data_IF_316847391994
#
_entry.id   IF_316847391994
#
_cell.length_a   1.000
_cell.length_b   1.000
_cell.length_c   1.000
_cell.angle_alpha   90.00
_cell.angle_beta   90.00
_cell.angle_gamma   90.00
#
_symmetry.space_group_name_H-M   'P 1'
#
loop_
_entity.id
_entity.type
_entity.pdbx_description
1 polymer ?
#
# COMPACT_ATOMS: atom_id res chain seq x y z
N UNK A 1 16.27 15.72 -23.90
CA UNK A 1 14.88 15.69 -23.43
C UNK A 1 14.80 14.54 -22.17
N UNK A 2 14.62 14.79 -21.31
CA UNK A 2 15.14 14.24 -19.73
C UNK A 2 13.81 13.47 -18.77
N UNK A 3 13.17 14.50 -19.25
CA UNK A 3 12.17 15.15 -17.86
C UNK A 3 10.84 14.43 -17.61
N UNK A 4 10.76 13.32 -18.15
CA UNK A 4 9.11 12.74 -18.28
C UNK A 4 9.01 11.61 -17.28
N UNK A 5 10.24 11.10 -16.67
CA UNK A 5 10.69 9.91 -15.89
C UNK A 5 10.34 10.55 -14.10
N UNK A 6 10.52 11.67 -13.70
CA UNK A 6 9.54 12.13 -11.71
C UNK A 6 8.40 12.22 -12.48
N UNK A 7 7.61 13.03 -13.11
CA UNK A 7 6.13 13.20 -13.07
C UNK A 7 5.19 11.68 -12.99
N UNK A 8 5.97 10.60 -14.26
CA UNK A 8 5.38 9.73 -13.96
C UNK A 8 5.37 8.71 -12.69
N UNK A 9 6.60 8.49 -12.16
CA UNK A 9 6.77 8.19 -10.92
C UNK A 9 5.99 8.86 -9.70
N UNK A 10 5.60 10.25 -9.71
CA UNK A 10 5.00 10.75 -8.86
C UNK A 10 3.26 10.75 -9.46
N UNK A 11 3.09 9.99 -10.42
CA UNK A 11 1.34 9.92 -10.98
C UNK A 11 1.25 8.29 -10.25
N UNK A 12 2.29 7.29 -10.18
CA UNK A 12 2.17 6.27 -9.88
C UNK A 12 1.38 6.27 -8.39
N UNK A 13 2.36 6.91 -7.30
CA UNK A 13 2.87 6.96 -6.19
C UNK A 13 1.36 7.69 -5.41
N UNK A 14 1.10 8.39 -6.23
CA UNK A 14 -0.21 8.91 -6.08
C UNK A 14 -1.59 8.11 -5.86
N UNK A 15 -1.32 7.49 -7.04
CA UNK A 15 -2.46 6.25 -7.58
C UNK A 15 -2.29 4.91 -6.61
N UNK A 16 -1.06 4.56 -6.29
CA UNK A 16 -0.64 3.55 -4.74
C UNK A 16 -1.62 4.22 -3.45
N UNK A 17 -1.26 5.23 -3.12
CA UNK A 17 -1.76 5.91 -2.12
C UNK A 17 -3.44 6.35 -2.53
N UNK A 18 -3.96 6.58 -3.28
CA UNK A 18 -5.39 6.62 -3.90
C UNK A 18 -6.32 5.11 -3.48
N UNK A 19 -5.74 4.73 -3.95
CA UNK A 19 -6.03 3.01 -3.95
C UNK A 19 -6.17 2.73 -2.32
N UNK A 20 -4.87 2.85 -1.87
CA UNK A 20 -4.88 2.60 -0.43
C UNK A 20 -5.67 3.32 0.52
N UNK A 21 -6.15 4.21 0.09
CA UNK A 21 -7.20 5.24 1.12
C UNK A 21 -8.69 4.27 0.45
N UNK A 22 -8.93 3.91 -1.04
CA UNK A 22 -10.06 3.92 -0.93
C UNK A 22 -10.64 4.67 -1.70
N UNK A 23 -9.82 5.45 -2.57
CA UNK A 23 -10.13 6.79 -3.26
C UNK A 23 -10.00 6.46 -4.40
N UNK A 24 -10.16 5.23 -5.05
CA UNK A 24 -9.56 4.90 -6.74
C UNK A 24 -10.68 5.24 -7.56
N UNK A 25 -10.62 5.96 -8.61
CA UNK A 25 -11.42 6.10 -9.41
C UNK A 25 -11.40 4.83 -10.55
N UNK A 26 -12.53 4.22 -11.10
CA UNK A 26 -12.30 3.14 -12.22
C UNK A 26 -11.42 3.64 -13.76
N UNK A 27 -11.19 4.29 -13.88
CA UNK A 27 -10.03 5.03 -14.56
C UNK A 27 -8.44 5.09 -14.08
N UNK A 28 -8.76 5.57 -12.75
CA UNK A 28 -7.44 5.93 -12.61
C UNK A 28 -6.89 3.94 -11.69
N UNK A 29 -7.63 2.96 -11.90
CA UNK A 29 -7.96 1.79 -10.96
C UNK A 29 -7.54 0.75 -12.68
N UNK A 30 -7.38 0.81 -13.85
CA UNK A 30 -6.86 0.53 -14.81
C UNK A 30 -5.59 0.98 -14.77
N UNK A 31 -5.30 1.77 -15.09
CA UNK A 31 -4.01 2.68 -15.05
C UNK A 31 -2.82 2.24 -14.12
N UNK A 32 -3.65 2.07 -12.67
CA UNK A 32 -2.69 1.56 -11.71
C UNK A 32 -2.80 -0.19 -12.01
N UNK A 33 -3.79 -1.22 -12.57
CA UNK A 33 -3.33 -2.35 -12.85
C UNK A 33 -2.53 -2.44 -13.88
N UNK A 34 -2.72 -1.82 -15.38
CA UNK A 34 -1.97 -1.76 -16.09
C UNK A 34 -0.30 -1.44 -15.69
N UNK A 35 0.05 -0.59 -14.38
CA UNK A 35 1.14 -0.76 -14.37
C UNK A 35 1.99 -2.30 -13.30
N UNK A 36 0.96 -2.29 -12.58
CA UNK A 36 0.89 -3.38 -11.61
C UNK A 36 1.56 -4.50 -12.67
N UNK A 37 0.64 -4.69 -13.81
CA UNK A 37 1.16 -5.63 -14.45
C UNK A 37 1.99 -5.75 -15.73
N UNK A 38 2.90 -4.40 -15.65
CA UNK A 38 4.00 -4.41 -16.36
C UNK A 38 5.29 -4.78 -16.37
N UNK A 39 5.78 -4.82 -15.06
CA UNK A 39 6.43 -5.89 -14.13
C UNK A 39 6.59 -6.16 -13.34
N UNK A 40 7.47 -7.19 -13.05
CA UNK A 40 7.52 -8.09 -11.21
C UNK A 40 7.75 -7.22 -10.17
N UNK A 41 9.20 -6.24 -10.68
CA UNK A 41 9.28 -5.29 -9.62
C UNK A 41 8.38 -4.10 -9.24
N UNK A 42 7.27 -3.80 -10.44
CA UNK A 42 6.05 -3.17 -10.35
C UNK A 42 4.80 -3.44 -9.40
N UNK A 43 4.63 -5.03 -9.36
CA UNK A 43 4.14 -5.97 -8.42
C UNK A 43 4.40 -6.15 -6.82
N UNK A 44 6.15 -6.09 -6.78
CA UNK A 44 6.70 -6.21 -5.56
C UNK A 44 7.00 -4.87 -4.69
N UNK A 45 6.85 -3.74 -5.53
CA UNK A 45 6.77 -2.68 -4.76
C UNK A 45 5.74 -2.48 -4.49
N UNK A 46 4.44 -2.64 -5.19
CA UNK A 46 3.00 -2.35 -4.82
C UNK A 46 2.24 -3.09 -3.47
N UNK A 47 3.31 -4.21 -3.06
CA UNK A 47 2.59 -5.33 -2.16
C UNK A 47 3.01 -4.80 -0.91
N UNK A 48 4.73 -4.15 -1.46
CA UNK A 48 4.92 -4.34 0.01
C UNK A 48 4.74 -2.83 0.62
N UNK A 49 4.07 -2.34 0.21
CA UNK A 49 3.04 -1.20 0.10
C UNK A 49 1.71 -1.35 0.83
N UNK A 50 1.30 -2.14 0.42
CA UNK A 50 0.07 -2.64 1.40
C UNK A 50 0.58 -3.53 2.52
N UNK A 51 1.61 -4.13 2.31
CA UNK A 51 1.90 -4.77 3.65
C UNK A 51 2.71 -3.67 4.63
N UNK A 52 2.90 -2.34 4.24
CA UNK A 52 4.00 -1.54 5.72
C UNK A 52 2.00 -0.75 5.75
N UNK A 53 1.17 -1.07 5.41
CA UNK A 53 -0.16 -0.05 5.77
C UNK A 53 -0.94 -0.90 6.42
N UNK A 54 -0.94 -2.46 6.30
CA UNK A 54 -1.22 -3.08 6.73
C UNK A 54 -1.14 -3.69 8.44
N UNK A 55 0.17 -3.39 8.39
CA UNK A 55 1.71 -4.04 9.59
C UNK A 55 0.98 -2.04 10.50
N UNK A 56 0.65 -0.93 9.93
CA UNK A 56 0.41 0.23 10.38
C UNK A 56 -1.39 0.05 11.29
N UNK A 57 -2.34 -0.31 10.30
CA UNK A 57 -3.73 -0.33 10.96
C UNK A 57 -3.59 -1.63 12.11
N UNK A 58 -2.66 -3.19 11.49
CA UNK A 58 -2.54 -3.82 13.09
C UNK A 58 -2.12 -3.20 14.39
N UNK A 59 -0.92 -2.43 14.14
CA UNK A 59 -0.63 -1.86 15.51
C UNK A 59 -1.67 -0.94 15.72
N UNK A 60 -2.09 0.20 15.37
CA UNK A 60 -3.34 0.97 15.53
C UNK A 60 -4.61 0.06 16.12
N UNK A 61 -4.87 -0.50 16.02
CA UNK A 61 -5.59 -1.98 16.55
C UNK A 61 -5.42 -2.48 17.91
N UNK A 62 -4.03 -3.53 17.81
CA UNK A 62 -3.34 -3.72 19.00
C UNK A 62 -2.99 -2.65 19.84
N UNK A 63 -2.75 -1.33 19.81
CA UNK A 63 -3.04 -0.01 20.39
C UNK A 63 -4.27 0.47 21.42
N UNK A 64 -5.38 0.14 21.01
CA UNK A 64 -6.00 -0.03 21.46
C UNK A 64 -6.52 -0.75 23.13
N UNK A 65 -5.59 -1.92 23.01
CA UNK A 65 -6.23 -2.90 24.57
C UNK A 65 -4.30 -2.53 24.93
N UNK A 66 -4.68 -2.70 26.17
CA UNK A 66 -3.57 -3.46 27.34
C UNK A 66 -2.77 -4.11 27.22
N UNK A 67 -1.64 -3.52 27.64
CA UNK A 67 -0.06 -4.16 26.44
C UNK A 67 -0.41 -5.71 26.69
N UNK A 68 -0.97 -6.27 27.59
CA UNK A 68 -0.73 -7.90 27.50
C UNK A 68 -1.57 -8.56 27.13
N UNK A 69 -2.77 -7.74 26.36
CA UNK A 69 -3.81 -8.19 25.81
C UNK A 69 -2.96 -7.85 24.10
N UNK A 70 -2.94 -6.79 23.84
CA UNK A 70 -1.78 -7.05 22.52
C UNK A 70 -1.34 -7.78 22.37
N UNK A 71 0.02 -8.14 23.04
CA UNK A 71 1.06 -9.04 23.16
C UNK A 71 0.09 -10.43 23.13
N UNK A 72 -0.51 -10.42 22.91
CA UNK A 72 -1.74 -12.23 23.07
C UNK A 72 -2.08 -12.12 22.20
N UNK A 73 -2.63 -10.95 21.05
CA UNK A 73 -2.99 -11.14 19.83
C UNK A 73 -2.35 -11.13 18.30
N UNK A 74 -0.99 -10.30 19.10
CA UNK A 74 -0.09 -10.32 18.41
C UNK A 74 0.79 -11.68 17.96
N UNK A 75 1.25 -12.51 19.23
CA UNK A 75 1.51 -13.81 19.37
C UNK A 75 0.21 -14.92 18.49
N UNK A 76 -0.69 -15.02 18.28
CA UNK A 76 -1.36 -15.02 17.41
C UNK A 76 -1.79 -15.47 16.04
N UNK A 77 -0.84 -14.23 15.62
CA UNK A 77 -1.44 -13.76 13.79
C UNK A 77 0.07 -14.00 13.56
N UNK A 78 1.16 -14.87 13.91
CA UNK A 78 2.60 -14.73 13.77
C UNK A 78 2.50 -16.60 13.40
#
# INVERSE_FOLDING_TARGET
MKDHQPEKATRISNLIMKHLRGELLQQEMKELHTWINAREDSYLLFEECQDLLRLSADLRELWKYHWLQAYMRFSRNI
#
